data_IF_569178316147
#
_entry.id   IF_569178316147
#
_cell.length_a   1.000
_cell.length_b   1.000
_cell.length_c   1.000
_cell.angle_alpha   90.00
_cell.angle_beta   90.00
_cell.angle_gamma   90.00
#
_symmetry.space_group_name_H-M   'P 1'
#
loop_
_entity.id
_entity.type
_entity.pdbx_description
1 polymer ?
#
# COMPACT_ATOMS: atom_id res chain seq x y z
N UNK A 1 -0.46 2.11 1.66
CA UNK A 1 -1.26 3.24 1.23
C UNK A 1 -2.94 3.10 0.80
N UNK A 2 -3.25 1.65 0.44
CA UNK A 2 -5.14 1.01 0.55
C UNK A 2 -4.95 0.16 -0.35
N UNK A 3 -5.61 -0.83 0.15
CA UNK A 3 -5.90 -2.74 -0.63
C UNK A 3 -7.28 -2.53 -0.87
N UNK A 4 -7.83 -3.00 -1.33
CA UNK A 4 -9.47 -3.11 -1.57
C UNK A 4 -9.67 -3.94 -3.01
N UNK A 5 -11.07 -4.70 -2.71
CA UNK A 5 -11.70 -4.99 -3.99
C UNK A 5 -12.01 -4.84 -5.03
N UNK A 6 -12.34 -4.64 -5.97
CA UNK A 6 -12.56 -3.94 -6.91
C UNK A 6 -13.00 -4.67 -7.94
N UNK A 7 -14.24 -4.76 -8.73
CA UNK A 7 -14.53 -5.38 -10.26
C UNK A 7 -13.49 -4.95 -10.96
N UNK A 8 -13.30 -5.94 -12.36
CA UNK A 8 -12.61 -5.34 -13.51
C UNK A 8 -13.31 -4.52 -13.98
N UNK A 9 -14.36 -4.37 -15.05
CA UNK A 9 -15.38 -3.82 -15.25
C UNK A 9 -14.71 -2.07 -14.76
N UNK A 10 -14.69 -2.14 -13.40
CA UNK A 10 -14.89 -0.80 -12.79
C UNK A 10 -13.39 -0.24 -12.98
N UNK A 11 -12.40 -0.81 -13.26
CA UNK A 11 -10.81 -0.47 -13.07
C UNK A 11 -10.68 0.92 -13.84
N UNK A 12 -11.12 1.24 -15.26
CA UNK A 12 -10.47 2.58 -15.45
C UNK A 12 -11.36 3.63 -14.65
N UNK A 13 -12.69 3.17 -14.39
CA UNK A 13 -13.20 4.16 -13.28
C UNK A 13 -12.43 4.68 -11.86
N UNK A 14 -11.72 3.57 -11.21
CA UNK A 14 -11.04 3.31 -10.29
C UNK A 14 -9.69 4.53 -10.51
N UNK A 15 -9.15 4.03 -11.71
CA UNK A 15 -7.89 4.54 -12.57
C UNK A 15 -8.14 6.24 -12.44
N UNK A 16 -9.17 6.33 -13.28
CA UNK A 16 -9.64 7.92 -12.97
C UNK A 16 -9.97 8.68 -12.10
N UNK A 17 -10.52 8.41 -10.58
CA UNK A 17 -10.65 8.33 -10.27
C UNK A 17 -9.32 8.47 -8.88
N UNK A 18 -8.09 7.71 -8.79
CA UNK A 18 -7.06 8.11 -7.81
C UNK A 18 -6.27 8.77 -8.74
N UNK A 19 -6.62 8.82 -9.97
CA UNK A 19 -5.50 9.87 -10.81
C UNK A 19 -5.92 11.54 -10.46
N UNK A 20 -7.06 11.30 -10.28
CA UNK A 20 -7.70 12.96 -10.03
C UNK A 20 -7.06 13.16 -8.57
N UNK A 21 -6.84 12.84 -7.51
CA UNK A 21 -6.45 12.82 -6.02
C UNK A 21 -5.29 12.86 -6.27
N UNK A 22 -4.19 12.05 -7.03
CA UNK A 22 -3.47 11.97 -7.09
C UNK A 22 -2.18 13.11 -7.72
N UNK A 23 -2.84 14.04 -8.74
CA UNK A 23 -2.54 15.05 -9.41
C UNK A 23 -3.32 16.23 -8.66
N UNK A 24 -3.87 16.48 -7.81
CA UNK A 24 -4.47 17.49 -7.13
C UNK A 24 -3.57 17.54 -5.55
N UNK A 25 -3.00 16.39 -5.00
CA UNK A 25 -2.11 16.64 -4.25
C UNK A 25 -1.15 16.98 -3.99
N UNK A 26 -0.36 17.34 -5.28
CA UNK A 26 0.98 17.71 -5.88
C UNK A 26 2.31 16.56 -4.95
N UNK A 27 1.60 15.47 -5.04
CA UNK A 27 2.65 14.52 -4.68
C UNK A 27 4.32 14.12 -4.60
N UNK A 28 4.39 14.78 -6.07
CA UNK A 28 6.21 15.24 -6.10
C UNK A 28 7.02 16.15 -4.82
N UNK A 29 5.89 17.26 -4.11
CA UNK A 29 6.13 18.00 -3.66
C UNK A 29 6.36 17.95 -2.07
N UNK A 30 5.81 16.67 -2.07
CA UNK A 30 5.60 16.31 -0.40
C UNK A 30 7.14 15.52 -0.12
N UNK A 31 7.50 15.95 0.68
CA UNK A 31 9.12 15.82 1.42
C UNK A 31 8.62 15.19 3.11
N UNK A 32 9.29 13.47 2.18
CA UNK A 32 8.82 12.39 3.49
C UNK A 32 9.77 12.08 4.05
N UNK A 33 10.07 11.32 5.36
CA UNK A 33 11.33 11.05 5.90
C UNK A 33 11.24 9.89 6.51
N UNK A 34 12.03 8.73 6.00
CA UNK A 34 12.77 7.73 6.46
C UNK A 34 13.46 8.10 7.62
N UNK A 35 12.98 6.93 8.88
CA UNK A 35 13.41 7.05 10.14
C UNK A 35 13.31 5.94 11.06
N UNK A 36 13.69 4.64 10.42
CA UNK A 36 13.63 3.31 11.26
C UNK A 36 13.36 2.48 10.61
N UNK A 37 13.72 1.33 10.62
CA UNK A 37 13.87 0.01 10.37
C UNK A 37 12.22 -0.81 10.93
N UNK A 38 11.95 -1.63 10.25
CA UNK A 38 10.17 -2.03 10.90
C UNK A 38 10.93 -3.44 11.13
N UNK A 39 10.08 -4.14 12.26
CA UNK A 39 10.04 -5.46 12.92
C UNK A 39 9.30 -6.57 11.27
N UNK A 40 8.50 -6.19 11.05
CA UNK A 40 8.16 -6.70 9.64
C UNK A 40 9.47 -5.92 8.55
N UNK A 41 10.11 -6.88 8.02
CA UNK A 41 11.53 -6.34 7.53
C UNK A 41 11.27 -5.05 6.33
N UNK A 42 11.67 -4.36 6.86
CA UNK A 42 11.13 -2.63 6.03
C UNK A 42 11.87 -1.79 6.94
N UNK A 43 11.69 -0.36 5.89
CA UNK A 43 11.85 0.81 6.28
C UNK A 43 10.50 2.08 6.48
N UNK A 44 10.70 2.07 7.75
CA UNK A 44 9.02 3.49 8.32
C UNK A 44 9.49 4.69 7.57
N UNK A 45 8.69 5.10 6.98
CA UNK A 45 8.32 6.72 6.77
C UNK A 45 7.51 7.23 7.91
N UNK A 46 8.05 8.54 8.30
CA UNK A 46 6.61 8.82 9.21
C UNK A 46 5.77 9.70 8.86
N UNK A 47 4.50 9.04 9.01
CA UNK A 47 3.40 9.69 8.72
C UNK A 47 3.39 11.47 9.21
N UNK A 48 2.80 11.83 7.53
CA UNK A 48 2.45 13.49 7.60
C UNK A 48 1.28 13.86 7.54
N UNK A 49 1.04 14.92 8.02
CA UNK A 49 -0.79 15.29 7.90
C UNK A 49 -1.20 15.23 6.16
N UNK A 50 -0.35 15.23 5.20
CA UNK A 50 -0.22 15.44 3.66
C UNK A 50 -0.51 14.01 3.64
N UNK A 51 0.40 13.31 3.44
CA UNK A 51 0.45 11.71 3.84
C UNK A 51 -0.83 11.09 4.36
N UNK A 52 -1.36 11.43 4.98
CA UNK A 52 -2.81 10.99 5.93
C UNK A 52 -3.92 11.49 5.05
N UNK A 53 -3.45 12.63 4.63
CA UNK A 53 -4.81 13.12 3.88
C UNK A 53 -4.82 12.27 2.34
N UNK A 54 -4.06 12.52 1.59
CA UNK A 54 -4.01 11.53 0.54
C UNK A 54 -4.17 10.44 0.74
N UNK A 55 -3.82 9.42 1.86
CA UNK A 55 -4.70 7.95 1.79
C UNK A 55 -6.18 8.48 1.96
N UNK A 56 -6.65 9.20 2.76
CA UNK A 56 -7.78 9.27 2.67
C UNK A 56 -8.76 10.07 1.71
N UNK A 57 -8.07 10.77 0.92
CA UNK A 57 -8.80 11.74 0.05
C UNK A 57 -8.81 9.60 -1.25
N UNK A 58 -7.91 9.45 -1.71
CA UNK A 58 -8.34 8.45 -2.18
C UNK A 58 -8.96 7.11 -1.81
N UNK A 59 -8.88 6.81 -0.58
CA UNK A 59 -10.15 5.95 0.25
C UNK A 59 -11.59 6.58 -0.25
N UNK A 60 -11.57 7.84 -0.53
CA UNK A 60 -12.67 8.40 -0.72
C UNK A 60 -13.38 8.58 -1.94
N UNK A 61 -12.58 8.57 -3.05
CA UNK A 61 -12.14 8.91 -4.05
C UNK A 61 -12.73 7.33 -4.88
N UNK A 62 -12.46 6.52 -4.09
CA UNK A 62 -12.32 5.05 -4.78
C UNK A 62 -13.75 4.15 -4.56
N UNK A 63 -13.94 4.49 -2.74
CA UNK A 63 -15.18 3.75 -2.56
C UNK A 63 -16.33 3.24 -3.16
N UNK A 64 -16.88 4.58 -4.40
CA UNK A 64 -18.12 3.69 -4.90
C UNK A 64 -17.99 2.49 -6.09
N UNK A 65 -16.58 2.16 -5.90
CA UNK A 65 -16.21 1.05 -7.09
C UNK A 65 -15.67 0.30 -6.16
N UNK A 66 -15.14 -0.12 -4.68
CA UNK A 66 -15.03 -1.20 -3.90
C UNK A 66 -16.43 -1.93 -3.78
N UNK A 67 -15.74 -2.69 -3.90
CA UNK A 67 -16.64 -4.23 -2.99
C UNK A 67 -16.35 -5.06 -1.98
N UNK A 68 -16.45 -5.88 -0.73
CA UNK A 68 -16.50 -6.05 0.31
C UNK A 68 -15.54 -7.09 0.31
N UNK A 69 -15.62 -7.97 -0.96
CA UNK A 69 -14.69 -9.33 -1.02
C UNK A 69 -14.66 -9.53 -2.30
N UNK A 70 -14.22 -10.41 -2.77
CA UNK A 70 -13.94 -11.17 -3.93
C UNK A 70 -13.05 -12.73 -3.26
N UNK A 71 -12.67 -13.47 -4.77
CA UNK A 71 -12.32 -14.78 -4.46
C UNK A 71 -10.91 -15.01 -4.67
N UNK A 72 -10.35 -15.65 -4.32
CA UNK A 72 -8.89 -16.25 -4.70
C UNK A 72 -8.32 -15.73 -6.21
N UNK A 73 -8.77 -16.01 -6.98
CA UNK A 73 -8.94 -15.24 -8.25
C UNK A 73 -8.83 -13.97 -8.81
N UNK A 74 -8.95 -12.85 -8.06
CA UNK A 74 -9.01 -11.49 -7.77
C UNK A 74 -7.21 -11.47 -7.64
N UNK A 75 -6.43 -12.53 -7.07
CA UNK A 75 -5.07 -11.64 -7.23
C UNK A 75 -4.22 -12.72 -7.97
N UNK A 76 -3.29 -12.66 -8.29
CA UNK A 76 -2.01 -12.85 -9.68
C UNK A 76 -2.45 -14.82 -9.00
N UNK A 77 -2.14 -14.77 -8.17
CA UNK A 77 -2.01 -16.29 -7.85
C UNK A 77 -2.70 -16.76 -6.48
N UNK A 78 -3.34 -17.87 -6.35
CA UNK A 78 -3.38 -18.99 -5.13
C UNK A 78 -2.39 -19.18 -4.42
N UNK A 79 -2.17 -19.61 -3.15
CA UNK A 79 -1.41 -19.69 -2.30
C UNK A 79 -1.43 -21.37 -2.41
N UNK A 80 -0.40 -22.11 -1.89
CA UNK A 80 -0.77 -23.95 -2.10
C UNK A 80 -1.63 -24.20 -0.53
N UNK A 81 -1.78 -23.27 -0.06
CA UNK A 81 -2.32 -23.11 1.30
C UNK A 81 -3.54 -22.86 1.02
N UNK A 82 -5.06 -23.16 1.09
CA UNK A 82 -6.42 -22.63 1.51
C UNK A 82 -6.59 -21.79 2.56
N UNK A 83 -6.40 -21.70 3.41
CA UNK A 83 -6.43 -21.38 4.78
C UNK A 83 -5.27 -20.05 4.76
N UNK A 84 -4.09 -19.76 4.13
CA UNK A 84 -3.61 -18.59 3.74
C UNK A 84 -4.35 -17.65 2.83
N UNK A 85 -4.99 -18.42 1.42
CA UNK A 85 -5.92 -17.59 0.96
C UNK A 85 -7.09 -16.69 1.74
N UNK A 86 -8.03 -17.48 2.69
CA UNK A 86 -9.12 -16.71 3.46
C UNK A 86 -8.22 -16.48 4.36
N UNK A 87 -7.11 -15.87 4.39
CA UNK A 87 -6.37 -15.13 5.92
C UNK A 87 -6.30 -13.77 4.87
N UNK A 88 -5.40 -13.92 3.58
CA UNK A 88 -5.43 -12.78 2.28
C UNK A 88 -6.70 -12.04 2.12
N UNK A 89 -7.70 -12.51 2.04
CA UNK A 89 -8.45 -12.23 1.53
C UNK A 89 -8.96 -11.74 2.08
N UNK A 90 -9.68 -12.04 3.82
CA UNK A 90 -10.31 -11.16 4.99
C UNK A 90 -8.92 -10.54 5.39
N UNK A 91 -7.89 -9.95 5.28
CA UNK A 91 -6.99 -9.12 5.31
C UNK A 91 -7.46 -8.18 4.32
N UNK A 92 -7.55 -7.94 3.01
CA UNK A 92 -8.15 -6.96 1.74
C UNK A 92 -9.22 -6.90 2.52
N UNK A 93 -10.15 -7.25 2.30
CA UNK A 93 -11.43 -7.28 2.86
C UNK A 93 -11.42 -5.86 4.58
N UNK A 94 -10.65 -6.08 5.07
CA UNK A 94 -10.81 -5.38 6.50
C UNK A 94 -9.25 -4.31 6.47
N UNK A 95 -8.85 -4.38 5.16
CA UNK A 95 -7.43 -3.29 5.04
C UNK A 95 -8.20 -1.80 5.69
N UNK A 96 -9.23 -1.11 5.06
CA UNK A 96 -9.69 0.05 4.88
C UNK A 96 -9.93 0.39 6.58
N UNK A 97 -10.72 -0.18 7.33
CA UNK A 97 -11.21 0.18 8.61
C UNK A 97 -9.82 -0.05 9.43
N UNK A 98 -8.64 -1.11 9.16
CA UNK A 98 -7.76 -1.91 10.52
C UNK A 98 -6.25 -1.08 9.91
N UNK A 99 -6.16 -0.63 8.48
CA UNK A 99 -5.09 -0.42 8.41
C UNK A 99 -4.49 1.41 7.60
N UNK A 100 -5.75 2.16 8.39
CA UNK A 100 -5.55 3.64 7.95
C UNK A 100 -5.75 4.82 9.05
N UNK A 101 -5.49 5.67 8.54
CA UNK A 101 -5.79 6.70 9.86
C UNK A 101 -4.40 6.63 10.49
N UNK A 102 -5.05 6.48 11.62
CA UNK A 102 -4.35 6.64 12.78
C UNK A 102 -3.46 5.43 13.35
N UNK A 103 -3.80 4.19 12.18
CA UNK A 103 -3.14 3.03 12.03
C UNK A 103 -2.37 2.82 11.04
N UNK A 104 -2.37 3.66 10.22
CA UNK A 104 -1.37 4.24 8.95
C UNK A 104 0.19 3.56 9.42
N UNK A 105 0.58 2.72 9.01
CA UNK A 105 1.97 2.59 9.02
C UNK A 105 2.42 2.75 7.68
N UNK A 106 2.69 3.94 6.93
CA UNK A 106 3.90 3.70 6.13
C UNK A 106 5.44 3.35 6.03
N UNK A 107 5.31 1.79 5.36
CA UNK A 107 6.48 1.51 5.22
C UNK A 107 6.65 0.72 3.84
N UNK A 108 7.97 0.39 3.39
CA UNK A 108 8.74 -0.43 2.34
C UNK A 108 9.10 -1.80 2.98
N UNK A 109 8.31 -2.98 2.93
CA UNK A 109 8.90 -4.24 3.19
C UNK A 109 10.34 -4.44 2.19
N UNK A 110 11.55 -4.85 3.20
CA UNK A 110 12.72 -5.07 1.98
C UNK A 110 12.71 -6.68 2.04
N UNK A 111 12.16 -7.68 3.05
CA UNK A 111 12.14 -8.67 2.19
C UNK A 111 11.60 -9.73 3.54
N UNK A 112 12.20 -11.01 3.84
CA UNK A 112 11.82 -11.52 5.11
C UNK A 112 13.28 -12.13 5.48
N UNK A 113 13.06 -12.39 7.08
CA UNK A 113 14.43 -12.66 7.53
C UNK A 113 13.74 -13.60 8.90
N UNK A 114 15.09 -14.07 9.46
CA UNK A 114 14.73 -14.97 10.96
C UNK A 114 14.87 -13.68 11.83
N UNK A 115 14.19 -14.25 13.14
CA UNK A 115 14.06 -13.06 14.05
C UNK A 115 15.25 -12.52 14.83
N UNK A 116 15.94 -13.84 14.55
CA UNK A 116 17.52 -13.41 15.31
C UNK A 116 17.70 -11.97 14.35
N UNK A 117 18.08 -11.93 13.45
CA UNK A 117 18.46 -11.20 12.16
C UNK A 117 17.82 -9.91 12.24
N UNK A 118 16.26 -9.93 12.41
CA UNK A 118 15.40 -8.46 12.81
C UNK A 118 16.00 -8.29 14.07
N UNK A 119 16.01 -8.63 15.12
CA UNK A 119 16.35 -8.40 16.33
C UNK A 119 17.57 -7.42 16.32
N UNK A 120 18.81 -7.79 15.48
CA UNK A 120 19.93 -7.91 15.41
C UNK A 120 19.91 -6.15 14.45
N UNK A 121 18.74 -5.88 13.45
CA UNK A 121 18.45 -5.21 12.46
C UNK A 121 18.25 -3.85 13.21
N UNK A 122 17.17 -4.33 14.11
CA UNK A 122 16.66 -2.73 15.06
C UNK A 122 17.38 -2.80 15.99
N UNK A 123 18.59 -2.65 16.53
CA UNK A 123 19.43 -2.63 16.91
C UNK A 123 20.30 -1.73 16.47
N UNK A 124 20.62 -1.90 15.35
CA UNK A 124 21.35 -1.03 14.29
C UNK A 124 20.80 0.55 14.20
N UNK A 125 21.77 1.34 14.49
CA UNK A 125 21.54 2.72 14.21
C UNK A 125 20.98 3.03 12.46
N UNK A 126 19.81 3.63 12.67
CA UNK A 126 19.45 4.47 11.64
C UNK A 126 19.59 5.96 10.89
N UNK A 127 20.10 5.46 10.01
CA UNK A 127 20.25 7.11 9.30
C UNK A 127 19.27 8.12 8.51
N UNK A 128 18.37 8.39 9.11
CA UNK A 128 17.31 9.10 8.39
C UNK A 128 17.63 9.92 7.33
N UNK A 129 17.01 9.99 6.29
CA UNK A 129 17.02 10.88 5.20
C UNK A 129 15.75 10.93 4.26
N UNK A 130 15.48 11.78 3.94
CA UNK A 130 14.42 12.96 3.25
C UNK A 130 14.40 12.48 1.99
N UNK A 131 12.73 12.16 1.21
CA UNK A 131 12.73 11.28 -0.20
C UNK A 131 11.29 12.16 -0.44
N UNK A 132 11.25 11.96 -2.08
CA UNK A 132 10.08 12.65 -2.49
C UNK A 132 9.31 11.55 -3.20
N UNK A 133 7.96 11.19 -3.41
CA UNK A 133 7.21 10.09 -4.35
C UNK A 133 7.56 10.65 -5.51
N UNK A 134 8.26 10.19 -6.61
CA UNK A 134 8.16 10.32 -7.94
C UNK A 134 6.92 9.93 -9.28
N UNK A 135 6.02 9.17 -8.26
CA UNK A 135 4.69 8.77 -9.17
C UNK A 135 3.93 7.84 -8.12
N UNK A 136 2.94 7.44 -9.00
CA UNK A 136 1.83 6.20 -7.93
C UNK A 136 1.03 4.84 -8.97
N UNK A 137 1.48 4.03 -8.28
CA UNK A 137 0.83 3.33 -9.35
C UNK A 137 -0.43 2.28 -8.90
N UNK A 138 -0.80 1.99 -9.22
CA UNK A 138 -2.19 0.58 -9.11
C UNK A 138 -1.55 -0.87 -9.53
N UNK A 139 -1.54 -1.65 -8.45
CA UNK A 139 -1.85 -3.24 -8.61
C UNK A 139 -2.38 -4.06 -8.55
N UNK A 140 -2.53 -5.20 -8.97
CA UNK A 140 -3.17 -6.42 -8.53
C UNK A 140 -1.96 -7.18 -7.82
N UNK A 141 -2.78 -7.12 -6.61
CA UNK A 141 -2.05 -8.10 -5.77
C UNK A 141 -1.90 -9.50 -5.59
N UNK A 142 -0.60 -10.15 -5.38
CA UNK A 142 -0.16 -11.33 -5.48
C UNK A 142 -0.41 -12.14 -3.83
N UNK A 143 0.36 -13.38 -4.49
CA UNK A 143 0.55 -14.35 -2.58
C UNK A 143 0.79 -13.05 -1.65
N UNK A 144 0.79 -13.25 -0.35
CA UNK A 144 0.85 -12.58 0.46
C UNK A 144 0.61 -10.99 0.59
N UNK A 145 -0.20 -10.63 -0.18
CA UNK A 145 -1.02 -9.14 -0.50
C UNK A 145 0.34 -8.41 -1.15
N UNK A 146 1.16 -8.80 -1.96
CA UNK A 146 2.57 -8.32 -2.68
C UNK A 146 2.02 -7.57 -4.11
N UNK A 147 2.48 -6.72 -4.42
CA UNK A 147 2.24 -5.67 -5.31
C UNK A 147 2.70 -6.33 -6.51
N UNK A 148 2.43 -7.23 -7.31
CA UNK A 148 2.77 -8.15 -8.04
C UNK A 148 2.63 -8.03 -9.67
N UNK A 149 1.33 -7.91 -10.03
CA UNK A 149 0.94 -7.08 -11.48
C UNK A 149 0.65 -5.68 -11.65
N UNK A 150 1.93 -5.40 -12.01
CA UNK A 150 1.05 -3.80 -12.40
C UNK A 150 0.00 -3.67 -13.16
N UNK A 151 -0.97 -2.31 -13.50
CA UNK A 151 -2.30 -2.44 -13.92
C UNK A 151 -2.10 -1.06 -14.29
N UNK A 152 -1.73 -0.15 -13.76
CA UNK A 152 -1.86 1.63 -14.25
C UNK A 152 -0.84 2.11 -13.42
N UNK A 153 -0.03 3.33 -14.15
CA UNK A 153 0.99 4.16 -13.57
C UNK A 153 0.81 5.68 -13.72
N UNK A 154 1.10 6.15 -13.07
CA UNK A 154 0.98 7.98 -13.31
C UNK A 154 2.45 8.67 -12.83
N UNK A 155 3.39 9.08 -13.84
CA UNK A 155 4.40 9.75 -13.91
C UNK A 155 3.70 11.16 -13.44
N UNK A 156 4.30 11.27 -12.05
CA UNK A 156 3.45 13.00 -11.38
C UNK A 156 4.41 13.53 -11.35
N UNK A 157 5.81 13.51 -12.06
CA UNK A 157 6.54 15.25 -12.33
C UNK A 157 5.99 15.79 -13.51
N UNK A 158 6.42 17.65 -12.98
CA UNK A 158 5.41 18.44 -13.38
C UNK A 158 5.98 18.85 -14.77
#
# INVERSE_FOLDING_TARGET
MIQCFVRTADLDKVFAAAHKVLAAANVNAMKLEAFKYYYAPGICAKPTPELIKLQADIIAAVKPFTVETGPIGAFTAPHDDPALDATIIQYVSTFVPKQTGEHFNPHVSTGVALKEYLDQMLAEPFESFTFSPAGAAVYQLGPFGTAAKKLKEWDLKP
#
